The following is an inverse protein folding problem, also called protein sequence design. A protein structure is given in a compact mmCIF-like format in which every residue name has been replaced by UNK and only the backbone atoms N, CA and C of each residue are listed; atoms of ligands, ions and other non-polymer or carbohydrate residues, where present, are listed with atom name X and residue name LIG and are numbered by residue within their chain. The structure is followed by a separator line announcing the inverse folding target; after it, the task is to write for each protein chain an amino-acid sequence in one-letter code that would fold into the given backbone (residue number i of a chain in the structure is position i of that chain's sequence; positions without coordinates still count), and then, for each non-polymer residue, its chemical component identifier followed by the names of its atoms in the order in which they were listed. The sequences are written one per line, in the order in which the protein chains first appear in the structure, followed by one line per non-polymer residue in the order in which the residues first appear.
data_IF_798054463947
#
_entry.id   IF_798054463947
#
_cell.length_a   1.000
_cell.length_b   1.000
_cell.length_c   1.000
_cell.angle_alpha   90.00
_cell.angle_beta   90.00
_cell.angle_gamma   90.00
#
_symmetry.space_group_name_H-M   'P 1'
#
loop_
_entity.id
_entity.type
_entity.pdbx_description
1 polymer ?
#
# COMPACT_ATOMS: atom_id res chain seq x y z
N UNK A 1 7.05 16.37 14.76
CA UNK A 1 6.38 15.32 13.90
C UNK A 1 6.00 14.06 14.27
N UNK A 2 4.99 14.69 15.76
CA UNK A 2 4.01 13.25 16.55
C UNK A 2 3.13 13.36 15.77
N UNK A 3 2.83 11.92 15.14
CA UNK A 3 1.62 10.96 14.42
C UNK A 3 1.59 11.06 12.81
N UNK A 4 2.91 10.80 12.45
CA UNK A 4 2.96 10.68 11.24
C UNK A 4 3.27 8.89 11.41
N UNK A 5 2.30 8.19 9.80
CA UNK A 5 2.49 6.71 10.32
C UNK A 5 4.09 6.05 9.35
N UNK A 6 4.33 5.19 10.10
CA UNK A 6 5.74 4.74 8.96
C UNK A 6 6.36 4.65 7.51
N UNK A 7 5.05 4.81 7.14
CA UNK A 7 5.26 4.71 5.53
C UNK A 7 5.52 6.55 5.36
N UNK A 8 4.92 7.47 5.91
CA UNK A 8 5.06 8.91 6.18
C UNK A 8 6.28 9.01 6.19
N UNK A 9 7.09 8.71 7.25
CA UNK A 9 8.58 8.75 7.70
C UNK A 9 9.32 8.15 7.10
N UNK A 10 8.67 6.82 6.14
CA UNK A 10 9.74 6.54 5.66
C UNK A 10 9.94 7.48 4.11
N UNK A 11 8.81 7.94 3.40
CA UNK A 11 8.60 8.81 2.50
C UNK A 11 9.66 10.36 2.90
N UNK A 12 9.09 10.41 3.81
CA UNK A 12 10.21 11.60 4.32
C UNK A 12 11.46 11.45 4.09
N UNK A 13 12.06 10.69 4.79
CA UNK A 13 13.16 10.08 4.88
C UNK A 13 14.27 9.91 3.41
N UNK A 14 13.50 9.63 2.73
CA UNK A 14 13.91 9.23 1.85
C UNK A 14 14.14 11.01 0.73
N UNK A 15 13.05 11.71 0.48
CA UNK A 15 12.98 12.72 0.27
C UNK A 15 14.55 13.48 1.09
N UNK A 16 14.28 13.97 2.10
CA UNK A 16 15.32 14.53 2.46
C UNK A 16 16.68 14.09 2.41
N UNK A 17 16.70 12.72 2.21
CA UNK A 17 17.84 12.13 1.38
C UNK A 17 18.79 12.70 0.18
N UNK A 18 17.43 13.13 -0.73
CA UNK A 18 17.60 13.29 -2.46
C UNK A 18 17.32 14.95 -2.23
N UNK A 19 17.73 15.13 -0.67
CA UNK A 19 18.13 16.64 -0.72
C UNK A 19 16.95 17.65 -1.18
N UNK A 20 15.88 16.73 -1.17
CA UNK A 20 14.64 17.92 -0.67
C UNK A 20 13.65 17.99 0.73
N UNK A 21 14.22 17.87 1.65
CA UNK A 21 14.12 18.62 3.04
C UNK A 21 13.41 19.77 3.30
N UNK A 22 13.40 20.68 2.22
CA UNK A 22 12.92 22.10 2.81
C UNK A 22 11.69 22.43 1.76
N UNK A 23 10.96 21.50 1.34
CA UNK A 23 9.52 21.63 0.41
C UNK A 23 8.10 22.65 0.78
N UNK A 24 8.62 22.77 2.19
CA UNK A 24 7.33 23.72 3.27
C UNK A 24 7.69 24.92 2.75
N UNK A 25 8.81 25.57 2.38
CA UNK A 25 9.59 26.59 2.24
C UNK A 25 8.76 27.35 0.71
N UNK A 26 8.27 26.08 0.19
CA UNK A 26 8.50 26.65 -1.69
C UNK A 26 6.79 26.50 -1.65
N UNK A 27 6.41 25.90 -1.14
CA UNK A 27 5.21 25.25 -1.46
C UNK A 27 4.13 25.61 -0.17
N UNK A 28 2.55 26.33 -0.47
CA UNK A 28 1.48 26.52 0.53
C UNK A 28 0.54 25.34 0.21
N UNK A 29 0.14 24.33 1.39
CA UNK A 29 -0.88 23.34 1.57
C UNK A 29 -1.88 24.03 1.51
N UNK A 30 -3.42 24.01 0.19
CA UNK A 30 -4.35 24.40 0.41
C UNK A 30 -5.08 23.60 1.33
N UNK A 31 -5.54 22.58 0.81
CA UNK A 31 -6.61 21.65 1.17
C UNK A 31 -5.87 20.00 0.99
N UNK A 32 -6.44 19.38 2.48
CA UNK A 32 -5.71 18.17 2.16
C UNK A 32 -7.30 16.80 2.02
N UNK A 33 -7.35 15.77 1.65
CA UNK A 33 -8.00 14.27 2.02
C UNK A 33 -7.55 13.63 2.65
N UNK A 34 -7.08 13.09 3.85
CA UNK A 34 -6.31 12.00 4.57
C UNK A 34 -6.98 10.67 4.12
N UNK A 35 -5.72 10.19 4.16
CA UNK A 35 -6.50 8.51 3.51
C UNK A 35 -7.07 7.98 4.47
N UNK A 36 -8.05 7.17 4.08
CA UNK A 36 -8.75 6.27 4.47
C UNK A 36 -9.08 4.57 3.50
N UNK A 37 -9.12 4.09 4.38
CA UNK A 37 -9.11 2.03 4.11
C UNK A 37 -10.38 2.12 2.97
N UNK A 38 -11.42 3.00 2.30
CA UNK A 38 -11.95 2.99 1.83
C UNK A 38 -11.74 3.46 0.62
N UNK A 39 -11.27 4.60 0.51
CA UNK A 39 -10.57 4.95 -0.73
C UNK A 39 -9.10 4.55 -1.43
N UNK A 40 -8.51 4.12 -0.10
CA UNK A 40 -7.26 3.95 -0.39
C UNK A 40 -6.12 4.68 -1.08
N UNK A 41 -6.54 6.07 -1.11
CA UNK A 41 -5.51 6.94 -1.11
C UNK A 41 -5.54 8.06 -0.04
N UNK A 42 -4.87 9.36 -0.29
CA UNK A 42 -5.10 10.72 -0.24
C UNK A 42 -4.98 11.46 -1.10
N UNK A 43 -4.62 12.72 -0.82
CA UNK A 43 -4.95 14.01 -1.71
C UNK A 43 -4.15 15.65 -0.83
N UNK A 44 -3.48 16.17 -1.25
CA UNK A 44 -3.03 17.12 -0.77
C UNK A 44 -2.63 18.37 -2.19
N UNK A 45 -3.99 19.08 -1.89
CA UNK A 45 -3.56 20.67 -2.87
C UNK A 45 -2.51 21.13 -2.36
N UNK A 46 -1.48 21.59 -2.83
CA UNK A 46 -0.31 22.37 -2.88
C UNK A 46 -0.40 23.64 -4.18
N UNK A 47 -0.24 24.56 -3.89
CA UNK A 47 0.26 25.80 -4.43
C UNK A 47 1.74 26.63 -4.37
N UNK A 48 2.52 26.13 -5.86
CA UNK A 48 3.78 26.56 -5.40
C UNK A 48 4.03 28.43 -5.03
N UNK A 49 4.70 28.47 -4.57
CA UNK A 49 5.00 29.99 -4.45
C UNK A 49 5.53 30.70 -5.27
N UNK A 50 6.21 30.14 -5.65
CA UNK A 50 7.10 30.78 -7.40
C UNK A 50 6.69 30.92 -8.52
N UNK A 51 5.40 30.15 -8.28
CA UNK A 51 4.29 30.34 -9.61
C UNK A 51 2.98 30.29 -8.74
N UNK A 52 2.42 31.11 -8.15
CA UNK A 52 0.83 31.12 -7.39
C UNK A 52 -0.22 30.73 -7.74
N UNK A 53 -0.38 30.79 -9.50
CA UNK A 53 -1.40 30.79 -10.49
C UNK A 53 -1.22 29.27 -10.16
N UNK A 54 -0.58 28.55 -10.42
CA UNK A 54 -0.61 26.94 -10.74
C UNK A 54 -0.25 26.18 -8.89
N UNK A 55 -2.44 25.68 -8.64
CA UNK A 55 -2.30 24.98 -7.78
C UNK A 55 -2.45 23.61 -8.42
N UNK A 56 -1.71 22.20 -7.91
CA UNK A 56 -1.70 21.09 -7.82
C UNK A 56 -2.45 20.24 -6.98
N UNK A 57 -2.94 19.25 -7.46
CA UNK A 57 -3.45 18.22 -6.61
C UNK A 57 -1.95 17.27 -6.57
N UNK A 58 -1.24 16.66 -5.41
CA UNK A 58 -0.34 15.75 -5.22
C UNK A 58 -1.35 14.09 -4.30
N UNK A 59 -1.56 13.26 -5.13
CA UNK A 59 -2.14 11.96 -4.43
C UNK A 59 -1.04 11.07 -4.66
N UNK A 60 -1.20 10.64 -3.56
CA UNK A 60 -0.10 9.07 -3.28
C UNK A 60 -1.10 8.08 -2.86
N UNK A 61 -1.32 6.53 -3.26
CA UNK A 61 -1.98 5.23 -2.57
C UNK A 61 -2.18 3.93 -2.95
N UNK A 62 -2.62 3.20 -3.22
CA UNK A 62 -2.83 2.37 -3.67
C UNK A 62 -3.34 2.29 -5.19
N UNK A 63 -2.33 1.43 -6.10
CA UNK A 63 -2.18 1.96 -7.81
C UNK A 63 -3.13 1.50 -8.28
N UNK A 64 -3.91 0.60 -7.62
CA UNK A 64 -5.87 0.53 -8.71
C UNK A 64 -6.18 1.67 -8.63
N UNK A 65 -6.34 2.51 -7.47
CA UNK A 65 -6.73 3.88 -7.24
C UNK A 65 -6.81 5.04 -8.12
N UNK A 66 -5.15 5.06 -8.04
CA UNK A 66 -4.65 5.79 -8.50
C UNK A 66 -4.37 6.19 -10.32
N UNK A 67 -4.11 4.78 -10.95
CA UNK A 67 -4.43 4.68 -12.00
C UNK A 67 -5.23 5.31 -13.26
N UNK A 68 -6.55 4.46 -12.91
CA UNK A 68 -7.60 4.64 -13.54
C UNK A 68 -8.10 6.53 -13.84
N UNK A 69 -7.09 7.00 -12.90
CA UNK A 69 -7.36 8.44 -12.49
C UNK A 69 -6.46 9.30 -14.04
N UNK A 70 -5.64 8.41 -14.29
CA UNK A 70 -4.32 9.11 -14.88
C UNK A 70 -4.75 9.12 -16.39
N UNK A 71 -4.34 10.20 -16.85
CA UNK A 71 -4.37 10.20 -18.37
C UNK A 71 -2.93 10.76 -18.93
N UNK A 72 -1.99 10.78 -18.27
CA UNK A 72 -0.60 11.30 -18.65
C UNK A 72 0.48 10.41 -17.57
N UNK A 73 1.38 10.40 -18.31
CA UNK A 73 2.85 9.74 -17.14
C UNK A 73 4.03 10.61 -17.37
N UNK A 74 4.74 10.61 -16.70
CA UNK A 74 5.88 11.20 -16.09
C UNK A 74 7.09 10.67 -16.68
N UNK A 75 7.88 10.51 -17.77
CA UNK A 75 8.71 9.90 -18.33
C UNK A 75 10.07 10.70 -18.90
N UNK A 76 11.45 10.91 -18.32
CA UNK A 76 12.40 11.47 -18.69
C UNK A 76 12.42 13.29 -18.79
N UNK A 77 11.31 13.40 -17.88
CA UNK A 77 10.98 15.13 -17.64
C UNK A 77 10.18 14.93 -18.77
N UNK A 78 8.90 14.63 -19.19
CA UNK A 78 8.16 14.90 -20.73
C UNK A 78 6.79 14.06 -20.13
N UNK A 79 5.58 14.55 -20.59
CA UNK A 79 4.97 13.91 -20.16
C UNK A 79 4.34 13.55 -21.22
N UNK A 80 3.80 12.30 -21.57
CA UNK A 80 3.32 11.17 -22.04
C UNK A 80 1.80 10.96 -22.30
N UNK A 81 1.07 10.17 -23.36
CA UNK A 81 0.12 9.93 -23.05
C UNK A 81 -0.26 8.49 -22.38
N UNK A 82 -1.16 8.42 -21.41
CA UNK A 82 -1.44 7.09 -20.51
C UNK A 82 -2.71 6.59 -21.10
N UNK A 83 -1.85 5.57 -21.81
CA UNK A 83 -2.88 4.50 -22.36
C UNK A 83 -3.38 3.44 -21.08
N UNK A 84 -4.88 3.54 -21.12
CA UNK A 84 -5.41 2.83 -19.62
C UNK A 84 -5.11 1.26 -19.57
N UNK A 85 -5.13 0.84 -21.34
CA UNK A 85 -5.19 -0.99 -21.42
C UNK A 85 -3.68 -0.97 -21.32
N UNK A 86 -2.53 -0.50 -21.99
CA UNK A 86 -1.00 -0.83 -21.61
C UNK A 86 -0.33 -0.49 -20.93
N UNK A 87 -0.30 0.72 -20.53
CA UNK A 87 0.31 1.37 -19.33
C UNK A 87 -0.05 0.94 -17.89
N UNK A 88 -1.60 0.88 -17.98
CA UNK A 88 -1.92 0.75 -16.55
C UNK A 88 -1.33 -1.13 -16.37
N UNK A 89 -1.43 -1.71 -16.99
CA UNK A 89 -1.08 -3.42 -17.14
C UNK A 89 0.44 -3.41 -16.51
N UNK A 90 1.22 -2.60 -17.22
CA UNK A 90 2.75 -2.96 -17.03
C UNK A 90 2.96 -2.36 -15.79
N UNK A 91 2.08 -1.03 -15.28
CA UNK A 91 2.57 -0.49 -13.96
C UNK A 91 1.74 -1.50 -12.93
N UNK A 92 0.98 -2.16 -13.19
CA UNK A 92 0.07 -2.65 -12.41
C UNK A 92 0.62 -4.22 -12.33
N UNK A 93 1.56 -4.64 -13.36
CA UNK A 93 2.15 -5.90 -13.18
C UNK A 93 3.67 -5.27 -12.24
N UNK A 94 4.24 -4.15 -12.50
CA UNK A 94 5.39 -3.95 -11.75
C UNK A 94 5.10 -3.88 -10.33
N UNK A 95 3.71 -2.84 -10.27
CA UNK A 95 3.53 -3.30 -8.53
C UNK A 95 3.30 -4.21 -8.19
N UNK A 96 2.76 -5.39 -8.49
CA UNK A 96 2.53 -7.12 -7.93
C UNK A 96 4.12 -7.72 -7.69
N UNK A 97 5.05 -7.53 -9.00
CA UNK A 97 6.39 -8.02 -8.65
C UNK A 97 6.89 -7.44 -7.22
N UNK A 98 6.92 -5.95 -7.14
CA UNK A 98 7.28 -5.34 -5.97
C UNK A 98 6.59 -5.81 -4.72
N UNK A 99 5.22 -6.45 -4.76
CA UNK A 99 4.60 -6.60 -3.77
C UNK A 99 5.22 -8.11 -3.55
N UNK A 100 5.17 -8.59 -4.45
CA UNK A 100 5.44 -10.20 -4.36
C UNK A 100 7.26 -10.39 -3.47
N UNK A 101 8.06 -9.46 -3.39
CA UNK A 101 8.98 -9.43 -2.98
C UNK A 101 9.13 -8.92 -1.44
N UNK A 102 7.77 -8.71 -0.62
CA UNK A 102 7.06 -8.29 0.64
C UNK A 102 6.95 -6.64 0.79
N UNK A 103 7.18 -5.83 -0.48
CA UNK A 103 7.55 -4.34 -0.38
C UNK A 103 5.73 -4.10 -0.40
N UNK A 104 5.69 -2.87 0.78
CA UNK A 104 4.27 -2.25 0.31
C UNK A 104 4.43 -1.17 -0.44
N UNK A 105 3.63 -1.64 -1.54
CA UNK A 105 3.95 -0.30 -2.66
C UNK A 105 3.28 0.93 -2.70
N UNK A 106 3.76 2.07 -3.29
CA UNK A 106 2.58 3.20 -3.27
C UNK A 106 2.82 3.71 -4.35
N UNK A 107 1.62 4.24 -5.21
CA UNK A 107 1.57 4.89 -6.23
C UNK A 107 1.50 6.42 -6.26
N UNK A 108 2.06 7.28 -6.87
CA UNK A 108 2.44 8.98 -6.84
C UNK A 108 2.00 9.29 -8.10
N UNK A 109 0.91 9.98 -7.53
CA UNK A 109 0.49 11.26 -9.05
C UNK A 109 0.27 12.62 -8.77
N UNK A 110 0.12 13.55 -9.93
CA UNK A 110 -0.52 14.69 -9.30
C UNK A 110 -1.13 15.14 -10.71
N UNK A 111 -1.96 16.34 -10.75
CA UNK A 111 -2.80 16.80 -11.60
C UNK A 111 -3.31 18.04 -11.30
N UNK A 112 -4.29 18.76 -12.27
CA UNK A 112 -5.40 19.59 -11.84
C UNK A 112 -6.42 19.54 -11.24
N UNK A 113 -6.63 18.26 -11.07
CA UNK A 113 -8.08 17.71 -10.62
C UNK A 113 -7.93 16.11 -10.21
N UNK A 114 -8.41 15.75 -9.13
CA UNK A 114 -8.57 13.81 -9.64
C UNK A 114 -8.76 13.18 -10.09
N UNK A 115 -9.47 13.64 -11.48
CA UNK A 115 -9.64 12.67 -12.28
C UNK A 115 -9.02 12.93 -13.62
N UNK A 116 -7.81 13.73 -13.71
CA UNK A 116 -6.76 14.17 -15.06
C UNK A 116 -5.55 14.12 -14.33
N UNK A 117 -5.18 12.84 -14.18
CA UNK A 117 -4.11 12.84 -13.09
C UNK A 117 -3.05 12.86 -14.25
N UNK A 118 -1.49 12.98 -13.75
CA UNK A 118 -0.12 12.65 -14.36
C UNK A 118 0.42 11.74 -13.23
N UNK A 119 0.53 9.68 -13.88
CA UNK A 119 1.08 9.12 -13.05
C UNK A 119 3.25 9.54 -13.01
N UNK A 120 3.36 9.35 -11.96
CA UNK A 120 4.75 9.79 -11.47
C UNK A 120 5.22 8.62 -11.31
N UNK A 121 4.83 7.35 -10.47
CA UNK A 121 5.59 6.13 -10.45
C UNK A 121 5.12 5.75 -9.26
N UNK A 122 6.18 4.80 -8.88
CA UNK A 122 5.45 3.64 -8.15
C UNK A 122 6.96 3.90 -6.92
N UNK A 123 6.66 3.80 -5.31
CA UNK A 123 7.83 3.27 -4.35
C UNK A 123 7.18 2.36 -3.76
N UNK A 124 8.27 1.15 -3.61
CA UNK A 124 8.04 0.05 -2.92
C UNK A 124 8.84 0.40 -1.02
N UNK A 125 8.18 0.25 -0.51
CA UNK A 125 8.73 0.32 0.98
C UNK A 125 8.86 -0.95 1.88
N UNK A 126 9.98 -1.28 2.05
CA UNK A 126 10.48 -2.47 3.15
C UNK A 126 9.69 -2.41 4.24
N UNK A 127 9.29 -2.94 5.18
CA UNK A 127 8.99 -2.92 6.31
C UNK A 127 9.14 -4.14 6.82
N UNK A 128 10.43 -4.40 7.09
CA UNK A 128 10.59 -5.91 7.65
C UNK A 128 9.96 -6.38 8.79
N UNK A 129 9.84 -7.88 9.10
CA UNK A 129 9.47 -8.33 10.38
C UNK A 129 10.36 -8.28 11.33
N UNK A 130 9.79 -7.63 12.69
CA UNK A 130 10.79 -7.34 13.78
C UNK A 130 11.76 -8.48 13.77
N UNK A 131 13.24 -8.28 14.20
CA UNK A 131 14.07 -9.72 14.68
C UNK A 131 13.32 -10.65 15.58
N UNK A 132 13.79 -11.62 15.34
CA UNK A 132 13.40 -12.70 16.01
C UNK A 132 11.66 -13.27 16.04
N UNK A 133 11.18 -12.54 15.21
CA UNK A 133 9.53 -12.80 15.21
C UNK A 133 9.51 -14.69 14.31
N UNK A 134 10.22 -14.81 13.86
CA UNK A 134 10.37 -16.20 12.98
C UNK A 134 10.70 -17.35 14.13
N UNK A 135 11.72 -17.18 15.03
CA UNK A 135 11.73 -17.83 16.31
C UNK A 135 10.73 -18.14 17.08
N UNK A 136 10.30 -17.38 17.64
CA UNK A 136 8.71 -17.27 18.03
C UNK A 136 7.99 -18.06 17.43
N UNK A 137 7.71 -17.59 16.18
CA UNK A 137 6.87 -18.19 15.63
C UNK A 137 6.73 -19.99 15.60
N UNK A 138 7.96 -20.36 15.12
CA UNK A 138 8.61 -21.62 15.24
C UNK A 138 8.51 -22.35 16.79
N UNK A 139 8.90 -21.18 17.78
CA UNK A 139 8.22 -22.03 19.02
C UNK A 139 6.50 -22.23 19.51
N UNK A 140 6.21 -21.37 18.86
CA UNK A 140 4.65 -21.66 19.10
C UNK A 140 3.98 -22.29 18.55
N UNK A 141 4.85 -23.19 16.85
CA UNK A 141 4.34 -23.54 16.20
C UNK A 141 4.82 -25.37 16.76
N UNK A 142 5.72 -25.39 17.03
CA UNK A 142 6.67 -26.61 17.74
C UNK A 142 5.38 -27.20 19.13
N UNK A 143 4.94 -26.38 19.66
CA UNK A 143 3.74 -26.15 20.84
C UNK A 143 2.75 -26.58 20.69
N UNK A 144 2.19 -27.02 19.22
CA UNK A 144 0.79 -27.02 18.70
C UNK A 144 -0.28 -25.54 18.83
N UNK A 145 0.38 -24.73 18.84
CA UNK A 145 0.04 -23.65 18.61
C UNK A 145 -0.43 -23.19 16.71
N UNK A 146 -2.09 -22.63 16.97
CA UNK A 146 -2.30 -22.15 15.27
C UNK A 146 -1.90 -20.68 15.37
N UNK A 147 -1.62 -20.26 14.47
CA UNK A 147 -0.52 -18.93 14.00
C UNK A 147 -1.74 -18.23 12.81
N UNK A 148 -2.40 -17.54 13.15
CA UNK A 148 -3.05 -16.68 12.18
C UNK A 148 -2.73 -15.03 11.84
N UNK A 149 -2.61 -14.90 10.78
CA UNK A 149 -1.77 -13.39 10.25
C UNK A 149 -3.22 -12.39 10.00
N UNK A 150 -3.08 -11.38 10.33
CA UNK A 150 -4.34 -10.36 9.84
C UNK A 150 -3.52 -9.49 9.68
N UNK A 151 -3.84 -8.36 8.49
CA UNK A 151 -3.01 -7.85 7.86
C UNK A 151 -3.93 -7.16 6.86
N UNK A 152 -3.99 -5.56 7.11
CA UNK A 152 -4.73 -4.79 5.97
C UNK A 152 -3.38 -4.54 4.25
N UNK A 153 -2.41 -5.58 4.47
CA UNK A 153 -1.67 -5.48 3.49
C UNK A 153 -2.53 -6.47 2.45
N UNK A 154 -1.73 -5.56 0.82
CA UNK A 154 -2.05 -6.59 -0.12
C UNK A 154 -1.79 -7.93 -0.44
N UNK A 155 -2.83 -8.96 -0.65
CA UNK A 155 -2.54 -10.78 -0.58
C UNK A 155 -1.26 -11.19 -0.90
N UNK A 156 0.01 -10.43 -2.07
CA UNK A 156 0.81 -10.35 -2.71
C UNK A 156 2.30 -10.13 -1.65
N UNK A 157 1.81 -8.82 -1.15
CA UNK A 157 2.32 -8.49 -0.06
C UNK A 157 2.30 -9.35 1.22
N UNK A 158 1.70 -9.61 1.53
CA UNK A 158 0.99 -10.50 2.84
C UNK A 158 1.90 -11.74 2.90
N UNK A 159 1.46 -12.65 1.57
CA UNK A 159 2.03 -13.98 0.99
C UNK A 159 3.58 -13.72 1.61
N UNK A 160 4.23 -13.01 1.05
CA UNK A 160 5.67 -12.78 0.93
C UNK A 160 5.83 -12.88 2.56
N UNK A 161 5.19 -11.64 3.09
CA UNK A 161 5.58 -11.36 4.60
C UNK A 161 5.37 -12.92 5.75
N UNK A 162 4.53 -13.25 4.77
CA UNK A 162 4.51 -15.05 5.97
C UNK A 162 5.35 -15.49 5.48
N UNK A 163 5.68 -15.85 4.09
CA UNK A 163 6.23 -17.00 3.40
C UNK A 163 7.89 -16.19 4.40
N UNK A 164 8.36 -15.03 4.73
CA UNK A 164 9.50 -14.90 4.96
C UNK A 164 9.66 -15.21 7.26
N UNK A 165 8.36 -15.40 6.95
CA UNK A 165 8.67 -15.30 8.88
C UNK A 165 7.99 -17.33 8.85
N UNK A 166 8.21 -17.91 7.59
CA UNK A 166 8.19 -19.08 8.08
C UNK A 166 7.05 -19.73 8.05
N UNK A 167 5.82 -19.22 7.86
CA UNK A 167 4.21 -19.37 7.90
C UNK A 167 4.12 -20.03 6.77
N UNK A 168 4.71 -21.02 6.31
CA UNK A 168 4.81 -21.70 4.74
C UNK A 168 4.10 -23.08 5.08
N UNK A 169 2.81 -23.76 4.82
CA UNK A 169 2.14 -24.85 4.98
C UNK A 169 1.76 -25.06 3.54
N UNK A 170 1.30 -26.27 2.95
CA UNK A 170 0.90 -26.94 1.89
C UNK A 170 -0.99 -26.42 2.20
N UNK A 171 -1.53 -26.19 3.19
CA UNK A 171 -2.80 -25.92 3.54
C UNK A 171 -3.02 -24.50 3.83
N UNK A 172 -2.37 -23.78 3.33
CA UNK A 172 -2.88 -22.41 3.36
C UNK A 172 -4.41 -21.94 2.88
N UNK A 173 -5.06 -21.58 3.77
CA UNK A 173 -6.16 -20.67 3.36
C UNK A 173 -6.35 -18.78 3.64
N UNK A 174 -6.37 -18.61 2.19
CA UNK A 174 -5.88 -17.08 2.18
C UNK A 174 -7.63 -16.14 1.93
N UNK A 175 -7.80 -15.74 3.16
CA UNK A 175 -9.03 -15.16 3.11
C UNK A 175 -8.39 -13.15 2.75
N UNK A 176 -9.68 -12.93 1.76
CA UNK A 176 -10.14 -11.68 1.89
C UNK A 176 -11.08 -11.19 2.83
N UNK A 177 -11.26 -9.83 3.33
CA UNK A 177 -11.98 -9.19 4.00
C UNK A 177 -13.08 -9.77 3.54
N UNK A 178 -13.52 -9.40 1.75
CA UNK A 178 -14.89 -9.98 0.95
C UNK A 178 -15.40 -11.14 1.48
N UNK A 179 -14.32 -12.17 1.32
CA UNK A 179 -14.30 -13.25 1.92
C UNK A 179 -14.86 -14.15 3.23
N UNK A 180 -14.06 -13.51 4.38
CA UNK A 180 -14.91 -13.65 5.53
C UNK A 180 -16.22 -13.03 5.81
N UNK A 181 -16.33 -12.16 5.41
CA UNK A 181 -17.87 -11.33 5.06
C UNK A 181 -19.02 -12.18 4.72
N UNK A 182 -18.77 -13.06 3.49
CA UNK A 182 -19.22 -14.30 2.90
C UNK A 182 -19.75 -15.05 3.63
N UNK A 183 -18.92 -15.25 4.61
CA UNK A 183 -18.29 -17.15 5.59
C UNK A 183 -19.72 -16.24 6.96
N UNK A 184 -20.80 -17.99 7.41
CA UNK A 184 -21.32 -17.47 8.19
C UNK A 184 -20.88 -18.10 9.28
N UNK A 185 -20.52 -18.08 10.99
CA UNK A 185 -20.20 -18.20 11.50
C UNK A 185 -19.51 -19.62 11.99
N UNK A 186 -20.39 -20.63 11.24
CA UNK A 186 -20.39 -22.13 11.25
C UNK A 186 -19.01 -22.31 10.28
N UNK A 187 -19.05 -21.69 8.83
CA UNK A 187 -18.24 -22.01 7.90
C UNK A 187 -16.72 -21.52 8.56
N UNK A 188 -16.84 -20.08 9.11
CA UNK A 188 -15.49 -19.32 9.43
C UNK A 188 -15.32 -20.53 10.48
N UNK A 189 -15.77 -20.92 11.52
CA UNK A 189 -14.74 -21.67 12.78
C UNK A 189 -14.23 -23.34 11.82
N UNK A 190 -15.02 -23.75 11.05
CA UNK A 190 -14.47 -24.52 10.02
C UNK A 190 -12.93 -24.61 9.56
N UNK A 191 -12.97 -23.25 8.79
CA UNK A 191 -11.74 -22.93 8.52
C UNK A 191 -10.85 -22.29 9.42
N UNK A 192 -11.41 -21.74 10.65
CA UNK A 192 -10.34 -21.53 11.73
C UNK A 192 -9.53 -22.75 12.22
N UNK A 193 -10.62 -23.81 12.46
CA UNK A 193 -10.15 -25.41 12.52
C UNK A 193 -9.84 -26.74 11.92
N UNK A 194 -9.91 -26.23 10.20
CA UNK A 194 -9.43 -26.83 9.28
C UNK A 194 -7.79 -26.39 9.12
N UNK A 195 -7.20 -24.84 9.93
CA UNK A 195 -6.19 -24.72 9.21
C UNK A 195 -5.22 -24.63 10.23
N UNK A 196 -3.42 -24.95 9.64
CA UNK A 196 -2.86 -23.99 10.86
C UNK A 196 -2.50 -23.15 10.50
N UNK A 197 -2.60 -22.02 9.40
CA UNK A 197 -2.45 -21.01 9.13
C UNK A 197 -3.15 -20.01 8.47
N UNK A 198 -4.19 -19.06 8.87
CA UNK A 198 -4.45 -18.41 7.98
C UNK A 198 -3.73 -17.19 7.75
N UNK A 199 -3.89 -16.13 6.58
CA UNK A 199 -3.89 -15.08 6.00
C UNK A 199 -4.95 -14.46 6.00
N UNK A 200 -5.53 -13.78 6.68
CA UNK A 200 -6.66 -12.33 6.67
C UNK A 200 -6.39 -11.10 6.23
N UNK A 201 -6.69 -10.77 5.11
CA UNK A 201 -6.65 -9.49 4.34
C UNK A 201 -7.68 -8.40 4.75
N UNK A 202 -8.19 -7.99 5.55
CA UNK A 202 -9.21 -7.12 6.11
C UNK A 202 -8.66 -5.46 5.36
N UNK A 203 -9.53 -4.77 5.15
CA UNK A 203 -9.61 -3.62 5.54
C UNK A 203 -10.26 -3.29 7.07
N UNK A 204 -9.16 -2.76 7.60
CA UNK A 204 -10.24 -2.69 8.77
C UNK A 204 -11.33 -1.87 9.41
N UNK A 205 -12.14 -1.98 8.71
CA UNK A 205 -13.31 -1.57 9.25
C UNK A 205 -14.09 -2.00 9.72
N UNK A 206 -14.10 -3.19 9.93
CA UNK A 206 -15.30 -4.15 10.43
C UNK A 206 -15.36 -5.36 11.69
N UNK A 207 -13.58 -4.94 12.43
CA UNK A 207 -13.76 -5.58 13.69
C UNK A 207 -13.38 -4.39 15.14
N UNK A 208 -14.26 -3.97 15.55
CA UNK A 208 -15.00 -3.61 16.56
C UNK A 208 -16.10 -4.48 16.92
#
# INVERSE_FOLDING_TARGET
MIGSSSTERALLKHAIKRGYGNLAEHFDRLTEVPFSSERKFMSVQCRNRLNPSLALQYVKGAAEEILPRCRQFLALGRLHPFDTKYHQYAVEEAARNMASRGLRVVAFARGRTLVDLEFIGLIGLHDPPRPGVDNSIKLLQNSGVKISMITGDGKETATAIASMLGLQTDNKVLLSGADVDRLNDVELQRVADSVSIEIVFSSISNFV
#
